data_IF_582690289603
#
_entry.id   IF_582690289603
#
_cell.length_a   1.000
_cell.length_b   1.000
_cell.length_c   1.000
_cell.angle_alpha   90.00
_cell.angle_beta   90.00
_cell.angle_gamma   90.00
#
_symmetry.space_group_name_H-M   'P 1'
#
loop_
_entity.id
_entity.type
_entity.pdbx_description
1 polymer ?
#
# COMPACT_ATOMS: atom_id res chain seq x y z
N UNK A 1 -18.22 55.66 -14.10
CA UNK A 1 -16.98 55.10 -14.12
C UNK A 1 -16.76 53.58 -12.39
N UNK A 2 -17.09 54.82 -11.28
CA UNK A 2 -16.80 53.65 -10.30
C UNK A 2 -17.41 52.14 -10.20
N UNK A 3 -18.75 52.41 -10.53
CA UNK A 3 -19.25 51.08 -10.33
C UNK A 3 -19.15 50.17 -11.07
N UNK A 4 -18.22 50.09 -12.58
CA UNK A 4 -17.29 48.93 -13.35
C UNK A 4 -16.44 48.68 -12.40
N UNK A 5 -15.63 49.25 -11.61
CA UNK A 5 -14.36 49.04 -11.12
C UNK A 5 -14.59 48.22 -9.42
N UNK A 6 -15.42 48.71 -9.15
CA UNK A 6 -16.13 47.86 -8.31
C UNK A 6 -16.38 46.07 -8.45
N UNK A 7 -17.10 46.62 -9.57
CA UNK A 7 -17.89 44.84 -10.27
C UNK A 7 -16.65 44.17 -10.67
N UNK A 8 -15.46 44.69 -11.53
CA UNK A 8 -13.97 44.17 -11.59
C UNK A 8 -13.46 43.48 -10.39
N UNK A 9 -13.28 44.37 -9.23
CA UNK A 9 -12.88 43.60 -8.05
C UNK A 9 -13.67 42.97 -7.42
N UNK A 10 -14.77 42.57 -7.22
CA UNK A 10 -15.95 41.65 -6.72
C UNK A 10 -15.32 40.01 -7.47
N UNK A 11 -15.85 40.22 -8.60
CA UNK A 11 -15.25 39.04 -9.68
C UNK A 11 -14.14 38.61 -9.39
N UNK A 12 -13.03 39.43 -9.04
CA UNK A 12 -11.47 38.63 -9.34
C UNK A 12 -11.45 37.85 -7.83
N UNK A 13 -11.99 38.74 -6.38
CA UNK A 13 -12.37 38.13 -5.28
C UNK A 13 -12.66 36.80 -4.96
N UNK A 14 -14.09 36.84 -6.15
CA UNK A 14 -14.98 35.38 -6.16
C UNK A 14 -13.50 34.13 -6.22
N UNK A 15 -12.99 34.64 -7.99
CA UNK A 15 -12.53 33.90 -8.68
C UNK A 15 -10.75 33.47 -7.74
N UNK A 16 -10.80 34.21 -6.84
CA UNK A 16 -9.57 34.01 -5.98
C UNK A 16 -9.91 33.21 -5.02
N UNK A 17 -10.99 33.33 -4.23
CA UNK A 17 -11.26 32.32 -2.79
C UNK A 17 -12.09 31.10 -3.38
N UNK A 18 -12.87 30.65 -4.80
CA UNK A 18 -12.96 29.52 -5.45
C UNK A 18 -11.30 29.11 -5.58
N UNK A 19 -10.76 29.29 -6.41
CA UNK A 19 -9.41 28.84 -6.91
C UNK A 19 -8.60 28.34 -5.01
N UNK A 20 -8.48 29.04 -4.42
CA UNK A 20 -8.28 28.48 -2.92
C UNK A 20 -8.41 27.61 -2.06
N UNK A 21 -9.89 27.59 -2.77
CA UNK A 21 -10.84 26.69 -2.14
C UNK A 21 -10.49 25.03 -2.43
N UNK A 22 -10.71 25.24 -3.87
CA UNK A 22 -10.19 23.86 -4.98
C UNK A 22 -8.70 23.21 -4.52
N UNK A 23 -8.06 24.55 -4.35
CA UNK A 23 -6.27 24.29 -3.84
C UNK A 23 -6.29 23.61 -2.26
N UNK A 24 -6.72 24.21 -1.20
CA UNK A 24 -7.20 23.24 -0.07
C UNK A 24 -8.25 21.85 -0.41
N UNK A 25 -9.00 21.84 -1.16
CA UNK A 25 -9.35 20.65 -1.38
C UNK A 25 -8.83 19.70 -1.53
N UNK A 26 -7.74 19.96 -2.83
CA UNK A 26 -7.05 19.27 -3.46
C UNK A 26 -5.65 18.83 -2.19
N UNK A 27 -5.32 19.44 -1.58
CA UNK A 27 -4.22 19.09 -0.25
C UNK A 27 -5.04 18.51 0.49
N UNK A 28 -6.31 18.57 0.85
CA UNK A 28 -7.31 17.83 1.86
C UNK A 28 -7.23 16.28 1.43
N UNK A 29 -7.29 16.20 -0.17
CA UNK A 29 -7.52 14.51 -0.63
C UNK A 29 -5.85 14.17 -0.88
N UNK A 30 -4.73 14.58 -0.47
CA UNK A 30 -3.14 14.22 0.08
C UNK A 30 -2.68 14.22 0.93
N UNK A 31 -3.12 13.70 1.88
CA UNK A 31 -2.37 13.46 3.49
C UNK A 31 -1.32 12.96 3.46
N UNK A 32 0.50 13.80 3.33
CA UNK A 32 1.64 12.96 2.82
C UNK A 32 1.88 12.02 1.76
N UNK A 33 0.85 12.89 0.36
CA UNK A 33 0.77 11.83 -0.68
C UNK A 33 0.13 10.63 -0.62
N UNK A 34 -0.48 10.12 0.98
CA UNK A 34 -1.57 9.01 0.58
C UNK A 34 -2.77 9.83 0.15
N UNK A 35 -3.20 9.50 -0.77
CA UNK A 35 -5.19 9.45 -0.76
C UNK A 35 -5.72 9.07 -0.10
N UNK A 36 -6.29 10.19 0.57
CA UNK A 36 -7.59 10.26 1.51
C UNK A 36 -8.61 9.88 0.96
N UNK A 37 -9.12 8.30 0.82
CA UNK A 37 -10.41 8.28 0.61
C UNK A 37 -11.33 7.69 1.56
N UNK A 38 -12.65 8.04 1.39
CA UNK A 38 -13.49 8.20 2.23
C UNK A 38 -15.06 7.87 1.92
N UNK A 39 -14.50 6.64 0.57
CA UNK A 39 -15.62 6.04 0.58
C UNK A 39 -15.58 4.49 0.57
N UNK A 40 -16.45 3.71 -0.32
CA UNK A 40 -16.39 2.49 -0.01
C UNK A 40 -15.15 1.96 -0.59
N UNK A 41 -14.51 0.78 -0.07
CA UNK A 41 -13.57 0.27 -1.32
C UNK A 41 -14.08 -0.27 -2.30
N UNK A 42 -13.21 -0.31 -3.34
CA UNK A 42 -13.89 -0.86 -4.93
C UNK A 42 -14.04 -2.16 -4.52
N UNK A 43 -14.73 -2.92 -5.53
CA UNK A 43 -15.31 -4.26 -5.81
C UNK A 43 -14.13 -5.16 -6.03
N UNK A 44 -12.97 -4.71 -6.84
CA UNK A 44 -11.67 -5.36 -6.91
C UNK A 44 -10.82 -5.58 -5.62
N UNK A 45 -10.51 -4.58 -4.41
CA UNK A 45 -10.29 -4.35 -3.34
C UNK A 45 -10.76 -5.61 -2.15
N UNK A 46 -12.26 -5.64 -2.10
CA UNK A 46 -12.81 -6.30 -1.64
C UNK A 46 -12.60 -8.21 -1.87
N UNK A 47 -12.45 -8.52 -3.25
CA UNK A 47 -12.36 -9.15 -3.74
C UNK A 47 -10.95 -9.84 -3.58
N UNK A 48 -9.80 -8.73 -3.64
CA UNK A 48 -8.29 -9.01 -2.73
C UNK A 48 -8.10 -9.33 -1.17
N UNK A 49 -9.60 -9.05 -0.66
CA UNK A 49 -9.29 -9.24 0.68
C UNK A 49 -8.24 -11.05 1.15
N UNK A 50 -8.88 -11.68 0.65
CA UNK A 50 -8.10 -13.36 0.45
C UNK A 50 -6.52 -12.94 0.66
N UNK A 51 -6.16 -12.76 -0.21
CA UNK A 51 -5.02 -12.40 -0.23
C UNK A 51 -4.04 -11.61 0.85
N UNK A 52 -5.05 -10.67 1.26
CA UNK A 52 -3.99 -10.00 2.45
C UNK A 52 -3.95 -10.91 3.95
N UNK A 53 -5.11 -11.87 3.79
CA UNK A 53 -5.57 -12.79 4.91
C UNK A 53 -4.15 -13.70 5.04
N UNK A 54 -4.03 -14.11 3.80
CA UNK A 54 -2.76 -14.86 3.53
C UNK A 54 -1.53 -14.18 4.14
N UNK A 55 -1.13 -12.98 3.16
CA UNK A 55 -0.06 -12.41 3.91
C UNK A 55 -0.04 -12.54 5.05
N UNK A 56 -0.91 -11.53 6.22
CA UNK A 56 -1.03 -11.27 7.27
C UNK A 56 -0.45 -12.73 8.00
N UNK A 57 -1.13 -14.14 7.47
CA UNK A 57 -1.24 -15.27 8.30
C UNK A 57 0.51 -15.54 8.55
N UNK A 58 1.03 -15.35 6.90
CA UNK A 58 2.49 -15.76 6.89
C UNK A 58 3.34 -14.54 7.84
N UNK A 59 2.77 -13.42 7.95
CA UNK A 59 3.96 -11.98 9.17
C UNK A 59 3.54 -12.84 10.35
N UNK A 60 2.22 -13.27 10.41
CA UNK A 60 1.87 -13.23 11.66
C UNK A 60 2.89 -15.30 12.73
N UNK A 61 3.32 -15.86 10.99
CA UNK A 61 3.76 -17.20 11.86
C UNK A 61 5.07 -16.59 11.70
N UNK A 62 5.93 -15.55 11.04
CA UNK A 62 7.20 -15.49 11.13
C UNK A 62 7.48 -14.84 12.29
N UNK A 63 6.56 -13.64 12.55
CA UNK A 63 6.34 -13.08 13.96
C UNK A 63 6.80 -14.17 15.25
N UNK A 64 5.76 -14.85 15.21
CA UNK A 64 6.04 -15.85 16.39
C UNK A 64 7.45 -16.32 16.12
N UNK A 65 7.55 -16.92 15.17
CA UNK A 65 9.16 -17.96 15.08
C UNK A 65 10.41 -16.95 14.87
N UNK A 66 9.93 -15.66 14.98
CA UNK A 66 10.98 -14.45 15.46
C UNK A 66 11.17 -14.36 16.87
N UNK A 67 10.06 -14.14 17.52
CA UNK A 67 10.07 -14.40 19.16
C UNK A 67 10.92 -15.85 19.61
N UNK A 68 10.07 -16.89 19.11
CA UNK A 68 10.45 -17.93 19.64
C UNK A 68 12.28 -18.34 19.54
N UNK A 69 12.88 -18.60 18.17
CA UNK A 69 13.91 -19.01 17.73
C UNK A 69 15.08 -17.74 17.77
N UNK A 70 14.59 -17.16 17.21
CA UNK A 70 15.72 -15.58 17.16
C UNK A 70 15.33 -14.96 18.36
N UNK A 71 14.22 -15.32 19.37
CA UNK A 71 14.55 -13.82 20.59
C UNK A 71 14.98 -12.43 20.00
N UNK A 72 14.19 -12.27 19.24
CA UNK A 72 14.94 -10.35 18.38
C UNK A 72 13.46 -10.08 19.06
N UNK A 73 13.42 -9.05 20.36
CA UNK A 73 12.28 -8.99 20.86
C UNK A 73 11.72 -7.77 20.62
N UNK A 74 12.61 -6.64 19.84
CA UNK A 74 12.37 -5.28 19.56
C UNK A 74 11.98 -5.81 18.18
N UNK A 75 12.52 -6.28 16.92
CA UNK A 75 12.40 -6.40 15.61
C UNK A 75 10.74 -7.22 15.85
N UNK A 76 10.85 -8.07 16.50
CA UNK A 76 9.36 -8.99 16.47
C UNK A 76 8.29 -7.99 16.95
N UNK A 77 8.36 -7.04 18.46
CA UNK A 77 7.65 -5.80 18.17
C UNK A 77 6.99 -5.06 17.60
N UNK A 78 7.97 -4.53 16.74
CA UNK A 78 7.89 -3.94 15.37
C UNK A 78 6.98 -4.89 14.17
N UNK A 79 7.28 -5.75 14.09
CA UNK A 79 6.77 -6.68 13.18
C UNK A 79 4.83 -7.08 13.54
N UNK A 80 4.85 -7.31 14.92
CA UNK A 80 3.59 -7.35 15.68
C UNK A 80 2.73 -5.97 15.30
N UNK A 81 3.19 -4.58 15.48
CA UNK A 81 2.61 -3.71 15.07
C UNK A 81 1.71 -3.78 13.75
N UNK A 82 2.97 -3.97 12.70
CA UNK A 82 2.75 -4.22 11.20
C UNK A 82 1.56 -5.17 11.30
N UNK A 83 1.34 -6.01 11.96
CA UNK A 83 0.57 -7.32 11.69
C UNK A 83 -0.70 -6.76 12.60
N UNK A 84 -0.81 -5.89 13.44
CA UNK A 84 -1.74 -5.57 14.17
C UNK A 84 -2.60 -4.51 13.17
N UNK A 85 -1.47 -3.67 12.33
CA UNK A 85 -1.84 -2.39 11.23
C UNK A 85 -3.03 -3.28 10.15
N UNK A 86 -2.05 -4.18 9.70
CA UNK A 86 -2.75 -5.06 8.76
C UNK A 86 -4.22 -5.53 8.64
N UNK A 87 -4.62 -6.06 10.58
CA UNK A 87 -5.61 -6.36 10.61
C UNK A 87 -6.37 -5.49 10.62
N UNK A 88 -5.96 -4.34 11.09
CA UNK A 88 -6.80 -2.87 11.57
C UNK A 88 -7.40 -2.81 10.03
N UNK A 89 -6.64 -2.45 8.67
CA UNK A 89 -7.18 -2.15 7.69
C UNK A 89 -7.71 -3.14 7.15
N UNK A 90 -7.91 -4.45 7.28
CA UNK A 90 -8.96 -5.23 7.39
C UNK A 90 -9.87 -4.79 7.79
N UNK A 91 -10.40 -4.91 9.10
CA UNK A 91 -11.49 -4.47 9.62
C UNK A 91 -12.13 -3.42 9.27
N UNK A 92 -11.35 -2.31 8.71
CA UNK A 92 -11.69 -0.87 8.04
C UNK A 92 -11.78 -0.99 6.49
N UNK A 93 -13.29 -2.30 6.20
CA UNK A 93 -13.39 -2.62 4.68
C UNK A 93 -12.14 -2.55 3.43
N UNK A 94 -10.78 -2.33 4.05
CA UNK A 94 -9.69 -2.65 3.27
C UNK A 94 -9.84 -1.12 2.61
N UNK A 95 -10.11 0.09 3.27
CA UNK A 95 -9.82 1.12 3.23
C UNK A 95 -8.22 1.67 2.50
N UNK A 96 -8.14 2.34 1.68
CA UNK A 96 -7.18 2.01 0.94
C UNK A 96 -5.97 3.45 1.75
N UNK A 97 -6.44 3.93 1.91
CA UNK A 97 -5.32 4.96 2.92
C UNK A 97 -4.70 4.21 4.18
N UNK A 98 -5.28 3.51 4.78
CA UNK A 98 -5.15 2.69 5.67
C UNK A 98 -3.86 1.56 5.19
N UNK A 99 -3.99 0.85 4.00
CA UNK A 99 -3.52 -0.24 3.13
C UNK A 99 -2.36 0.48 2.54
N UNK A 100 -2.19 1.54 2.12
CA UNK A 100 -1.02 2.47 1.90
C UNK A 100 -0.47 2.46 3.11
N UNK A 101 -0.84 2.96 4.19
CA UNK A 101 0.06 3.32 5.60
C UNK A 101 0.82 2.04 5.90
N UNK A 102 -0.09 0.95 5.92
CA UNK A 102 0.71 -0.61 6.25
C UNK A 102 1.57 -1.10 4.98
N UNK A 103 1.27 -0.64 4.14
CA UNK A 103 2.21 -1.52 2.98
C UNK A 103 4.12 -0.59 2.85
N UNK A 104 3.25 0.76 3.00
CA UNK A 104 4.68 1.29 3.57
C UNK A 104 5.18 1.36 4.89
N UNK A 105 4.61 1.12 5.85
CA UNK A 105 5.62 0.95 7.29
C UNK A 105 6.15 -0.53 6.95
N UNK A 106 5.43 -1.66 6.18
CA UNK A 106 5.93 -3.18 5.62
C UNK A 106 7.45 -2.65 5.08
N UNK A 107 7.36 -1.71 4.40
CA UNK A 107 8.64 -1.18 3.26
C UNK A 107 9.71 -0.61 4.42
N UNK A 108 9.53 0.20 4.40
CA UNK A 108 10.31 0.92 5.72
C UNK A 108 10.81 -0.09 6.67
N UNK A 109 10.23 -1.36 7.48
CA UNK A 109 10.36 -2.17 8.42
C UNK A 109 11.34 -3.16 7.75
N UNK A 110 10.85 -3.95 6.04
CA UNK A 110 11.46 -4.69 5.52
C UNK A 110 13.04 -4.11 5.64
N UNK A 111 13.28 -2.84 4.63
CA UNK A 111 14.22 -2.35 4.26
C UNK A 111 15.07 -2.30 5.46
N UNK A 112 15.02 -1.95 6.93
CA UNK A 112 15.76 -2.31 8.47
C UNK A 112 16.59 -3.63 8.60
N UNK A 113 15.09 -4.42 8.24
CA UNK A 113 15.19 -5.91 8.29
C UNK A 113 16.49 -6.33 7.36
N UNK A 114 16.29 -6.00 6.40
CA UNK A 114 17.23 -6.33 5.01
C UNK A 114 18.93 -5.97 5.53
N UNK A 115 18.92 -4.90 6.07
CA UNK A 115 20.08 -4.00 7.04
C UNK A 115 20.55 -5.12 7.75
N UNK A 116 19.83 -5.74 8.24
CA UNK A 116 19.89 -6.04 9.76
C UNK A 116 20.37 -7.52 9.23
N UNK A 117 20.26 -7.96 7.90
CA UNK A 117 20.45 -9.37 7.81
C UNK A 117 21.94 -9.30 7.12
N UNK A 118 22.13 -8.59 6.29
CA UNK A 118 23.45 -8.09 5.60
C UNK A 118 24.55 -7.96 6.59
N UNK A 119 24.38 -7.18 7.56
CA UNK A 119 25.46 -6.57 8.31
C UNK A 119 26.43 -7.86 8.86
N UNK A 120 25.66 -8.54 9.60
CA UNK A 120 26.02 -10.10 10.09
C UNK A 120 26.69 -10.78 9.00
N UNK A 121 25.85 -10.71 7.69
CA UNK A 121 26.94 -11.51 6.65
C UNK A 121 28.20 -11.38 6.34
N UNK A 122 28.13 -9.94 6.17
CA UNK A 122 29.16 -9.38 5.56
C UNK A 122 30.27 -9.56 6.86
N UNK A 123 30.15 -9.41 8.20
CA UNK A 123 31.18 -9.49 8.57
C UNK A 123 31.52 -10.92 9.50
N UNK A 124 30.92 -11.84 8.56
CA UNK A 124 30.82 -13.66 8.97
C UNK A 124 30.64 -13.62 10.42
N UNK A 125 29.79 -13.05 11.02
CA UNK A 125 29.28 -13.33 12.49
C UNK A 125 28.04 -14.40 12.39
N UNK A 126 27.44 -14.86 11.29
CA UNK A 126 26.54 -15.74 10.80
C UNK A 126 26.97 -17.50 11.21
N UNK A 127 26.89 -17.60 12.75
CA UNK A 127 26.66 -19.09 13.02
C UNK A 127 25.66 -19.69 12.27
N UNK A 128 26.27 -20.89 11.79
CA UNK A 128 25.41 -21.35 10.50
C UNK A 128 24.10 -22.71 11.13
N UNK A 129 23.50 -21.99 11.71
CA UNK A 129 22.06 -23.01 11.99
C UNK A 129 21.28 -22.26 10.75
N UNK A 130 21.13 -22.94 9.92
CA UNK A 130 19.86 -22.87 8.41
C UNK A 130 18.73 -22.03 8.75
N UNK A 131 18.19 -23.04 9.94
CA UNK A 131 16.92 -22.66 10.18
C UNK A 131 16.57 -20.76 10.85
N UNK A 132 17.84 -20.29 11.29
CA UNK A 132 17.79 -18.85 11.77
C UNK A 132 17.90 -18.37 10.27
N UNK A 133 18.82 -18.24 9.19
CA UNK A 133 18.85 -17.79 8.40
C UNK A 133 17.53 -17.74 7.34
N UNK A 134 17.12 -18.86 7.22
CA UNK A 134 15.71 -19.12 7.12
C UNK A 134 14.69 -18.47 7.15
N UNK A 135 14.46 -18.07 8.37
CA UNK A 135 13.71 -17.14 9.27
C UNK A 135 14.50 -15.63 8.78
N UNK A 136 15.35 -15.17 8.83
CA UNK A 136 16.05 -14.26 8.14
C UNK A 136 15.79 -13.48 7.00
N UNK A 137 15.61 -14.15 6.49
CA UNK A 137 15.40 -14.34 4.96
C UNK A 137 13.67 -13.82 5.05
N UNK A 138 12.69 -15.08 5.21
CA UNK A 138 11.82 -15.03 5.09
C UNK A 138 10.84 -13.77 5.53
N UNK A 139 11.53 -13.18 6.26
CA UNK A 139 11.02 -12.16 7.13
C UNK A 139 11.01 -10.75 6.53
N UNK A 140 11.66 -10.16 5.85
CA UNK A 140 11.75 -9.40 5.10
C UNK A 140 11.35 -9.12 3.49
N UNK A 141 11.11 -10.60 3.23
CA UNK A 141 10.65 -11.31 1.89
C UNK A 141 9.39 -10.77 2.30
N UNK A 142 8.40 -11.19 3.68
CA UNK A 142 6.91 -11.43 3.43
C UNK A 142 6.83 -9.86 3.62
N UNK A 143 7.60 -8.97 4.21
CA UNK A 143 7.25 -7.49 4.50
C UNK A 143 7.43 -6.86 2.80
N UNK A 144 8.22 -6.94 1.86
CA UNK A 144 8.67 -6.41 0.80
C UNK A 144 7.24 -7.03 0.05
N UNK A 145 6.61 -8.39 0.21
CA UNK A 145 5.86 -9.03 -0.42
C UNK A 145 4.14 -8.20 0.14
N UNK A 146 4.27 -7.33 1.35
CA UNK A 146 2.66 -6.80 1.73
C UNK A 146 3.07 -5.43 1.31
N UNK A 147 4.61 -4.88 0.98
CA UNK A 147 4.48 -3.33 0.48
C UNK A 147 4.40 -3.69 -1.55
N UNK A 148 4.68 -4.48 -1.53
CA UNK A 148 4.40 -4.96 -3.12
C UNK A 148 2.77 -4.94 -3.35
N UNK A 149 2.20 -5.82 -2.39
CA UNK A 149 0.75 -5.91 -2.46
C UNK A 149 -0.19 -4.88 -2.52
N UNK A 150 0.13 -4.09 -1.44
CA UNK A 150 -0.48 -2.61 -1.19
C UNK A 150 -0.07 -1.49 -2.22
N UNK A 151 0.79 -1.39 -2.72
CA UNK A 151 1.56 -0.86 -3.98
C UNK A 151 0.12 -0.95 -5.36
N UNK A 152 0.51 -2.75 -5.26
CA UNK A 152 -0.62 -3.17 -6.65
C UNK A 152 -2.42 -2.37 -6.35
N UNK A 153 -2.80 -2.62 -5.17
CA UNK A 153 -4.22 -2.24 -4.23
C UNK A 153 -3.84 -0.81 -4.86
N UNK A 154 -3.24 0.17 -4.88
CA UNK A 154 -3.09 1.47 -4.95
C UNK A 154 -2.51 1.85 -6.48
N UNK A 155 -2.34 0.76 -7.38
CA UNK A 155 -2.74 1.30 -8.90
C UNK A 155 -3.94 1.08 -9.08
N UNK A 156 -4.46 0.11 -8.73
CA UNK A 156 -6.10 -0.14 -9.06
C UNK A 156 -6.91 0.78 -9.08
N UNK A 157 -6.58 0.92 -7.05
CA UNK A 157 -7.30 2.40 -7.08
C UNK A 157 -6.89 3.66 -7.96
N UNK A 158 -6.36 4.08 -8.29
CA UNK A 158 -5.56 5.46 -9.24
C UNK A 158 -6.58 4.87 -10.59
N UNK A 159 -6.19 3.74 -11.30
CA UNK A 159 -6.64 3.66 -12.50
C UNK A 159 -8.57 4.15 -12.36
N UNK A 160 -8.56 3.01 -11.35
CA UNK A 160 -10.45 4.09 -11.15
C UNK A 160 -10.60 5.05 -10.91
N UNK A 161 -9.49 6.21 -10.45
CA UNK A 161 -9.84 7.43 -10.42
C UNK A 161 -9.29 8.18 -11.83
N UNK A 162 -8.94 7.79 -12.27
CA UNK A 162 -8.10 8.31 -13.26
C UNK A 162 -6.87 9.20 -13.27
N UNK A 163 -6.14 8.57 -12.15
CA UNK A 163 -4.60 9.23 -11.76
C UNK A 163 -3.67 8.96 -12.43
N UNK A 164 -2.94 9.66 -12.80
CA UNK A 164 -1.38 9.55 -13.70
C UNK A 164 -0.37 8.80 -12.14
N UNK A 165 -0.27 7.08 -12.53
CA UNK A 165 0.23 6.32 -11.64
C UNK A 165 1.51 5.54 -12.68
N UNK A 166 2.81 5.87 -12.37
CA UNK A 166 3.67 4.76 -13.26
C UNK A 166 3.51 3.64 -13.19
N UNK A 167 4.07 3.31 -15.16
CA UNK A 167 3.84 1.87 -15.48
C UNK A 167 4.37 0.64 -14.52
N UNK A 168 4.98 0.96 -13.33
CA UNK A 168 5.55 -0.33 -12.97
C UNK A 168 4.90 -0.90 -11.29
N UNK A 169 3.72 -1.97 -11.82
CA UNK A 169 3.48 -2.93 -11.12
C UNK A 169 3.77 -4.72 -11.29
N UNK A 170 4.93 -5.18 -9.80
CA UNK A 170 5.26 -6.05 -10.80
C UNK A 170 4.02 -7.47 -10.12
N UNK A 171 3.29 -6.99 -9.13
CA UNK A 171 1.96 -8.20 -8.52
C UNK A 171 1.10 -8.08 -10.03
N UNK A 172 0.91 -7.04 -10.35
CA UNK A 172 -0.25 -7.14 -12.06
C UNK A 172 -0.29 -8.54 -11.96
N UNK A 173 0.75 -9.07 -13.00
CA UNK A 173 0.34 -10.02 -13.63
C UNK A 173 0.15 -11.80 -13.13
N UNK A 174 1.52 -11.59 -11.68
CA UNK A 174 0.71 -12.65 -10.85
C UNK A 174 -0.76 -13.09 -10.11
N UNK A 175 -1.34 -11.81 -9.92
CA UNK A 175 -2.76 -11.68 -8.93
C UNK A 175 -3.72 -11.87 -10.60
N UNK A 176 -3.76 -11.62 -11.72
CA UNK A 176 -4.20 -11.80 -12.82
C UNK A 176 -4.15 -13.02 -13.53
N UNK A 177 -3.23 -13.62 -13.40
CA UNK A 177 -3.02 -15.68 -14.01
C UNK A 177 -3.47 -16.23 -12.83
N UNK A 178 -3.25 -15.62 -11.22
CA UNK A 178 -3.76 -16.83 -10.07
C UNK A 178 -4.90 -16.38 -9.33
N UNK A 179 -6.14 -15.02 -10.19
CA UNK A 179 -6.96 -14.91 -9.27
C UNK A 179 -8.48 -15.98 -10.50
N UNK A 180 -8.74 -17.18 -9.77
CA UNK A 180 -9.72 -18.26 -10.49
C UNK A 180 -10.89 -17.67 -10.44
N UNK A 181 -11.37 -16.17 -9.57
CA UNK A 181 -12.51 -15.62 -9.83
C UNK A 181 -13.07 -14.39 -10.64
N UNK A 182 -11.52 -14.20 -11.98
CA UNK A 182 -11.37 -13.26 -12.72
C UNK A 182 -13.00 -13.98 -13.75
N UNK A 183 -14.30 -14.03 -13.55
CA UNK A 183 -14.94 -14.43 -14.37
C UNK A 183 -14.57 -13.43 -15.95
N UNK A 184 -14.08 -13.91 -16.83
CA UNK A 184 -14.01 -13.65 -18.42
C UNK A 184 -15.50 -12.67 -18.20
N UNK A 185 -14.90 -11.41 -18.51
CA UNK A 185 -16.14 -10.50 -18.83
C UNK A 185 -17.67 -11.13 -19.66
N UNK A 186 -18.55 -11.63 -19.32
CA UNK A 186 -19.75 -12.46 -20.14
C UNK A 186 -19.92 -11.79 -21.55
N UNK A 187 -19.71 -10.75 -21.56
CA UNK A 187 -19.70 -9.98 -22.61
C UNK A 187 -18.22 -9.39 -23.48
N UNK A 188 -17.91 -10.47 -24.63
CA UNK A 188 -16.73 -9.92 -25.53
C UNK A 188 -17.40 -8.47 -26.53
N UNK A 189 -16.98 -7.74 -25.87
CA UNK A 189 -17.05 -6.46 -26.54
C UNK A 189 -16.10 -5.47 -26.38
N UNK A 190 -14.78 -5.30 -26.47
CA UNK A 190 -14.25 -3.80 -25.69
C UNK A 190 -12.40 -3.96 -26.01
N UNK A 191 -11.89 -4.95 -26.97
CA UNK A 191 -10.53 -3.91 -27.63
C UNK A 191 -10.48 -2.70 -28.06
N UNK A 192 -10.28 -1.63 -27.43
CA UNK A 192 -10.00 -0.22 -27.86
C UNK A 192 -8.12 0.01 -26.99
N UNK A 193 -7.33 -0.69 -27.57
CA UNK A 193 -6.32 -0.65 -28.13
C UNK A 193 -6.38 1.41 -28.76
N UNK A 194 -5.57 2.25 -28.37
CA UNK A 194 -5.87 3.68 -28.90
C UNK A 194 -4.64 4.14 -27.70
N UNK A 195 -3.68 3.60 -28.72
CA UNK A 195 -1.99 4.26 -29.09
C UNK A 195 -1.34 4.71 -27.52
#
# INVERSE_FOLDING_TARGET
AAMWSDLGRAVAQEGKAVGDALAQDQIRKHLFGIPVHVGPATPYMLRMQHWMHAILCTQAVLCILRFGILFDILGGFWMALLCALGWYTWHQDMNITYTCAWGLACLVNGLFDVLAVILPLIFGLLSAAFIKITILVCVPLSELFAAAFAWHLYHDYAEGEHMKVPDFDPLSKLVNELDPEEIKPLNGKGKSTGK
#
